data_IF_339697087628
#
_entry.id   IF_339697087628
#
_cell.length_a   1.000
_cell.length_b   1.000
_cell.length_c   1.000
_cell.angle_alpha   90.00
_cell.angle_beta   90.00
_cell.angle_gamma   90.00
#
_symmetry.space_group_name_H-M   'P 1'
#
loop_
_entity.id
_entity.type
_entity.pdbx_description
1 polymer ?
#
# COMPACT_ATOMS: atom_id res chain seq x y z
N UNK A 1 16.18 2.65 -30.45
CA UNK A 1 14.66 3.32 -29.34
C UNK A 1 13.67 4.67 -30.82
N UNK A 2 15.11 5.52 -31.10
CA UNK A 2 14.28 6.50 -31.72
C UNK A 2 13.76 6.11 -32.86
N UNK A 3 14.20 5.12 -33.64
CA UNK A 3 14.08 4.65 -34.98
C UNK A 3 12.79 4.20 -34.57
N UNK A 4 12.39 3.04 -34.01
CA UNK A 4 11.19 2.04 -33.29
C UNK A 4 10.02 3.49 -33.02
N UNK A 5 10.99 3.95 -31.86
CA UNK A 5 9.49 5.49 -32.13
C UNK A 5 8.78 5.96 -33.06
N UNK A 6 9.68 6.56 -34.13
CA UNK A 6 9.17 7.16 -35.13
C UNK A 6 8.31 5.61 -36.18
N UNK A 7 8.02 4.37 -36.12
CA UNK A 7 7.37 3.64 -36.66
C UNK A 7 6.38 3.30 -36.11
N UNK A 8 6.22 3.06 -34.99
CA UNK A 8 5.64 2.58 -34.11
C UNK A 8 4.27 3.70 -33.22
N UNK A 9 3.16 3.32 -33.80
CA UNK A 9 1.90 3.58 -32.52
C UNK A 9 2.36 3.33 -31.15
N UNK A 10 2.39 3.82 -29.79
CA UNK A 10 2.38 3.83 -28.65
C UNK A 10 0.94 3.76 -27.67
N UNK A 11 0.23 3.01 -26.94
CA UNK A 11 -0.69 3.19 -26.32
C UNK A 11 -0.59 2.81 -24.62
N UNK A 12 -0.14 3.93 -23.69
CA UNK A 12 -0.08 3.37 -22.02
C UNK A 12 -1.01 4.23 -21.57
N UNK A 13 -2.04 3.86 -20.59
CA UNK A 13 -2.31 4.22 -19.60
C UNK A 13 -1.62 5.11 -18.46
N UNK A 14 -2.06 6.01 -17.65
CA UNK A 14 -1.07 6.93 -16.74
C UNK A 14 -1.13 5.87 -15.51
N UNK A 15 -1.94 4.94 -15.18
CA UNK A 15 -1.90 4.30 -13.52
C UNK A 15 -1.06 3.28 -14.02
N UNK A 16 0.11 3.30 -14.60
CA UNK A 16 1.04 2.19 -14.64
C UNK A 16 2.49 2.63 -14.31
N UNK A 17 3.10 2.09 -15.12
CA UNK A 17 4.71 2.77 -15.36
C UNK A 17 4.61 4.56 -14.98
N UNK A 18 3.62 4.79 -15.47
CA UNK A 18 3.51 6.17 -15.83
C UNK A 18 3.45 7.03 -13.99
N UNK A 19 2.34 6.34 -12.71
CA UNK A 19 1.81 6.74 -12.00
C UNK A 19 1.21 7.22 -11.67
N UNK A 20 0.03 7.70 -12.76
CA UNK A 20 -0.98 8.70 -12.90
C UNK A 20 -2.16 8.37 -12.58
N UNK A 21 -3.28 8.75 -12.20
CA UNK A 21 -4.50 8.67 -12.14
C UNK A 21 -5.07 7.64 -12.75
N UNK A 22 -6.02 6.31 -12.98
CA UNK A 22 -6.84 5.57 -13.86
C UNK A 22 -7.87 6.36 -14.42
N UNK A 23 -8.38 5.97 -15.46
CA UNK A 23 -8.63 6.05 -16.73
C UNK A 23 -9.07 6.87 -17.68
N UNK A 24 -7.12 7.64 -17.95
CA UNK A 24 -6.65 8.06 -18.63
C UNK A 24 -5.45 7.04 -19.40
N UNK A 25 -4.76 7.36 -20.78
CA UNK A 25 -4.11 6.96 -21.48
C UNK A 25 -3.67 8.31 -22.46
N UNK A 26 -2.20 8.02 -22.67
CA UNK A 26 -1.82 8.78 -23.41
C UNK A 26 -1.31 7.58 -25.03
N UNK A 27 -1.97 8.16 -26.40
CA UNK A 27 -1.46 7.29 -27.25
C UNK A 27 -0.21 8.17 -28.07
N UNK A 28 0.68 7.55 -29.24
CA UNK A 28 1.18 8.67 -30.01
C UNK A 28 0.84 7.61 -31.19
N UNK A 29 0.77 8.03 -32.38
CA UNK A 29 0.36 7.79 -33.92
C UNK A 29 1.70 8.18 -34.33
N UNK A 30 1.80 7.69 -35.48
CA UNK A 30 2.57 7.60 -36.78
C UNK A 30 1.86 8.56 -37.96
N UNK A 31 2.52 9.31 -38.31
CA UNK A 31 1.58 10.22 -40.21
C UNK A 31 1.18 9.00 -40.84
N UNK A 32 1.33 7.58 -40.81
CA UNK A 32 0.68 7.06 -41.60
C UNK A 32 -0.82 6.13 -40.56
N UNK A 33 -0.72 6.69 -39.46
CA UNK A 33 -1.70 5.75 -38.73
C UNK A 33 -2.79 7.20 -38.56
N UNK A 34 -2.36 8.20 -38.56
CA UNK A 34 -2.69 9.48 -38.24
C UNK A 34 -3.94 9.13 -39.96
N UNK A 35 -3.36 9.02 -40.99
CA UNK A 35 -4.39 9.42 -42.53
C UNK A 35 -4.85 7.79 -42.24
N UNK A 36 -4.45 6.86 -41.59
CA UNK A 36 -5.47 5.84 -41.44
C UNK A 36 -6.56 5.94 -40.69
N UNK A 37 -6.46 6.60 -39.65
CA UNK A 37 -7.43 6.74 -38.97
C UNK A 37 -8.68 7.89 -39.81
N UNK A 38 -8.07 8.80 -40.34
CA UNK A 38 -8.76 9.51 -41.14
C UNK A 38 -9.47 8.98 -42.40
N UNK A 39 -8.77 8.10 -43.07
CA UNK A 39 -9.92 7.22 -44.08
C UNK A 39 -10.90 6.45 -43.53
N UNK A 40 -10.61 5.70 -41.84
CA UNK A 40 -11.53 4.95 -41.44
C UNK A 40 -12.50 5.38 -41.16
N UNK A 41 -12.28 7.01 -40.90
CA UNK A 41 -13.69 7.90 -40.24
C UNK A 41 -14.72 8.28 -41.32
N UNK A 42 -13.93 8.90 -43.05
CA UNK A 42 -14.66 8.56 -43.61
C UNK A 42 -15.64 7.73 -44.19
N UNK A 43 -15.51 6.13 -44.06
CA UNK A 43 -15.86 5.03 -44.87
C UNK A 43 -15.60 3.67 -43.34
N UNK A 44 -16.48 4.07 -42.15
CA UNK A 44 -15.97 3.49 -40.88
C UNK A 44 -16.99 2.09 -41.10
N UNK A 45 -16.53 0.77 -41.40
CA UNK A 45 -17.44 -0.49 -41.61
C UNK A 45 -18.21 -1.29 -40.50
N UNK A 46 -18.09 -0.07 -39.12
CA UNK A 46 -19.31 0.13 -38.29
C UNK A 46 -19.23 1.41 -37.36
N UNK A 47 -20.20 1.47 -36.98
CA UNK A 47 -20.58 2.90 -36.31
C UNK A 47 -19.51 2.72 -34.94
N UNK A 48 -18.36 4.41 -35.17
CA UNK A 48 -17.96 4.40 -34.10
C UNK A 48 -18.76 5.75 -33.32
N UNK A 49 -18.41 5.12 -31.76
CA UNK A 49 -19.09 6.63 -30.48
C UNK A 49 -18.12 8.04 -30.43
N UNK A 50 -18.97 8.66 -30.18
CA UNK A 50 -18.65 9.72 -30.37
C UNK A 50 -16.77 10.17 -29.82
N UNK A 51 -17.07 9.56 -28.30
CA UNK A 51 -16.24 9.73 -27.38
C UNK A 51 -15.02 8.94 -27.92
N UNK A 52 -15.17 7.95 -28.74
CA UNK A 52 -14.00 7.29 -29.30
C UNK A 52 -13.52 7.45 -30.86
N UNK A 53 -13.84 9.02 -31.19
CA UNK A 53 -13.17 9.32 -32.59
C UNK A 53 -12.39 10.17 -32.07
N UNK A 54 -11.15 9.87 -32.99
CA UNK A 54 -9.98 10.76 -32.83
C UNK A 54 -10.27 11.90 -34.04
N UNK A 55 -10.57 11.66 -35.05
CA UNK A 55 -11.26 12.11 -36.32
C UNK A 55 -12.62 12.89 -36.02
N UNK A 56 -11.99 14.58 -35.80
CA UNK A 56 -13.33 15.64 -35.43
C UNK A 56 -13.97 16.05 -36.45
N UNK A 57 -15.02 16.56 -36.65
CA UNK A 57 -15.59 17.15 -37.93
C UNK A 57 -14.87 18.60 -38.02
N UNK A 58 -14.44 18.46 -39.75
CA UNK A 58 -13.98 19.57 -39.70
C UNK A 58 -14.54 21.03 -39.55
N UNK A 59 -16.19 20.76 -39.74
CA UNK A 59 -16.54 21.83 -39.60
C UNK A 59 -17.33 21.86 -38.24
N UNK A 60 -17.50 22.29 -37.42
CA UNK A 60 -18.51 22.18 -36.24
C UNK A 60 -19.77 22.44 -36.25
N UNK A 61 -20.22 22.27 -37.15
CA UNK A 61 -21.83 22.79 -37.79
C UNK A 61 -22.51 22.04 -38.30
N UNK A 62 -21.25 20.87 -39.12
CA UNK A 62 -22.06 19.93 -39.95
C UNK A 62 -20.85 18.63 -39.50
N UNK A 63 -21.71 18.08 -37.76
CA UNK A 63 -21.22 17.05 -37.21
C UNK A 63 -21.26 15.46 -37.66
N UNK A 64 -22.22 15.69 -38.43
CA UNK A 64 -22.81 14.17 -39.22
C UNK A 64 -22.34 14.13 -40.18
N UNK A 65 -22.58 15.26 -40.91
CA UNK A 65 -22.58 15.55 -42.92
C UNK A 65 -20.80 16.17 -42.89
N UNK A 66 -20.81 16.89 -42.51
CA UNK A 66 -18.86 17.07 -42.88
C UNK A 66 -17.56 16.52 -42.86
N UNK A 67 -16.80 16.56 -43.78
CA UNK A 67 -15.46 15.80 -43.48
C UNK A 67 -14.74 15.71 -42.49
N UNK A 68 -13.93 14.55 -41.67
CA UNK A 68 -13.44 14.54 -41.26
C UNK A 68 -11.89 14.82 -40.59
N UNK A 69 -11.37 15.19 -39.58
CA UNK A 69 -9.89 15.25 -39.80
C UNK A 69 -9.09 15.48 -38.04
N UNK A 70 -8.24 14.67 -38.25
CA UNK A 70 -7.24 14.62 -37.12
C UNK A 70 -6.37 15.99 -36.78
N UNK A 71 -6.97 16.39 -37.80
CA UNK A 71 -5.93 18.51 -37.63
C UNK A 71 -6.67 18.66 -36.65
N UNK A 72 -7.70 18.80 -36.42
CA UNK A 72 -8.61 19.50 -35.39
C UNK A 72 -8.94 18.51 -33.65
N UNK A 73 -8.41 17.59 -34.15
CA UNK A 73 -8.34 16.49 -32.95
C UNK A 73 -7.80 16.89 -31.52
N UNK A 74 -8.53 15.64 -30.54
CA UNK A 74 -7.73 15.87 -29.59
C UNK A 74 -5.90 15.08 -29.14
N UNK A 75 -5.94 15.98 -30.20
CA UNK A 75 -4.27 15.89 -30.52
C UNK A 75 -3.25 16.94 -30.32
N UNK A 76 -1.87 16.72 -29.53
CA UNK A 76 -0.74 17.71 -29.54
C UNK A 76 0.10 17.89 -30.68
N UNK A 77 0.19 18.80 -31.25
CA UNK A 77 1.10 18.90 -32.22
C UNK A 77 2.58 19.75 -31.94
N UNK A 78 3.43 18.66 -31.85
CA UNK A 78 4.86 19.23 -31.43
C UNK A 78 5.20 20.52 -32.59
N UNK A 79 4.98 20.21 -33.57
CA UNK A 79 5.16 21.40 -34.18
C UNK A 79 5.35 22.83 -33.63
N UNK A 80 4.25 23.21 -33.74
CA UNK A 80 3.51 24.17 -32.86
C UNK A 80 3.16 24.20 -31.96
N UNK A 81 3.80 23.19 -31.06
CA UNK A 81 3.73 23.24 -29.56
C UNK A 81 1.67 23.57 -29.03
N UNK A 82 1.09 22.85 -29.33
CA UNK A 82 -0.03 23.32 -28.75
C UNK A 82 -1.33 21.92 -29.21
N UNK A 83 -1.85 21.77 -28.43
CA UNK A 83 -3.23 21.04 -28.43
C UNK A 83 -4.12 21.50 -29.90
N UNK A 84 -4.44 20.87 -31.11
CA UNK A 84 -5.21 20.69 -31.86
C UNK A 84 -6.69 20.96 -31.94
N UNK A 85 -7.05 20.64 -30.42
CA UNK A 85 -8.58 19.85 -30.38
C UNK A 85 -9.01 19.84 -28.88
N UNK A 86 -9.97 19.66 -28.60
CA UNK A 86 -10.51 19.32 -27.49
C UNK A 86 -11.68 18.58 -27.14
N UNK A 87 -11.12 17.61 -26.35
CA UNK A 87 -12.45 16.35 -25.89
C UNK A 87 -11.71 16.11 -24.84
N UNK A 88 -12.14 17.28 -23.72
CA UNK A 88 -11.63 16.96 -22.65
C UNK A 88 -12.74 17.26 -20.96
N UNK A 89 -13.13 16.30 -20.69
CA UNK A 89 -14.19 16.54 -19.70
C UNK A 89 -13.37 17.11 -18.44
N UNK A 90 -14.14 17.75 -17.47
CA UNK A 90 -13.78 18.39 -16.50
C UNK A 90 -13.08 17.44 -15.74
N UNK A 91 -13.22 15.93 -15.15
CA UNK A 91 -12.68 14.90 -14.27
C UNK A 91 -11.25 14.85 -15.02
N UNK A 92 -11.05 14.92 -16.07
CA UNK A 92 -9.82 15.01 -16.85
C UNK A 92 -8.35 15.85 -16.96
N UNK A 93 -9.07 17.22 -16.48
CA UNK A 93 -7.94 18.25 -16.24
C UNK A 93 -7.14 18.29 -14.72
N UNK A 94 -7.57 17.68 -14.02
CA UNK A 94 -7.31 16.78 -12.25
C UNK A 94 -6.63 15.66 -12.54
N UNK A 95 -6.82 14.74 -13.24
CA UNK A 95 -6.36 13.38 -13.64
C UNK A 95 -4.61 13.80 -14.32
N UNK A 96 -4.88 14.89 -15.48
CA UNK A 96 -3.96 15.42 -16.07
C UNK A 96 -2.88 16.45 -15.55
N UNK A 97 -3.25 17.23 -14.41
CA UNK A 97 -2.29 17.57 -13.51
C UNK A 97 -1.93 17.04 -12.28
N UNK A 98 -2.69 15.96 -12.00
CA UNK A 98 -1.86 15.64 -11.02
C UNK A 98 -1.04 14.51 -11.59
N UNK A 99 -1.17 13.67 -12.73
CA UNK A 99 -0.55 12.95 -13.49
C UNK A 99 0.95 13.66 -14.24
N UNK A 100 0.98 15.17 -14.67
CA UNK A 100 1.93 15.58 -14.66
C UNK A 100 2.60 16.23 -13.63
N UNK A 101 2.51 16.94 -12.36
CA UNK A 101 3.11 17.47 -10.90
C UNK A 101 3.60 15.81 -10.40
N UNK A 102 3.00 14.58 -11.18
CA UNK A 102 3.67 13.84 -10.54
C UNK A 102 4.52 12.89 -11.28
N UNK A 103 4.68 12.93 -12.50
CA UNK A 103 6.07 12.69 -13.11
C UNK A 103 7.24 14.12 -13.03
N UNK A 104 6.67 15.49 -12.88
CA UNK A 104 7.81 16.25 -12.49
C UNK A 104 8.07 16.23 -11.37
N UNK A 105 7.56 15.71 -10.04
CA UNK A 105 8.06 15.46 -8.90
C UNK A 105 8.94 14.05 -9.06
N UNK A 106 8.71 12.75 -9.97
CA UNK A 106 9.23 11.59 -10.21
C UNK A 106 10.69 12.04 -10.87
N UNK A 107 10.41 12.63 -11.79
CA UNK A 107 11.78 13.23 -12.93
C UNK A 107 12.67 13.98 -11.76
N UNK A 108 12.43 14.86 -10.46
CA UNK A 108 13.14 15.57 -9.39
C UNK A 108 13.75 14.82 -8.74
N UNK A 109 13.01 13.15 -7.97
CA UNK A 109 13.62 12.79 -7.17
C UNK A 109 14.64 11.96 -7.95
N UNK A 110 14.22 10.80 -8.78
CA UNK A 110 14.57 9.63 -9.80
C UNK A 110 15.25 9.90 -10.99
N UNK A 111 15.58 11.17 -11.71
CA UNK A 111 16.24 11.68 -12.96
C UNK A 111 15.01 10.99 -14.34
N UNK A 112 16.49 11.16 -14.93
CA UNK A 112 14.91 10.57 -16.42
C UNK A 112 14.66 9.21 -16.42
N UNK A 113 13.90 9.20 -17.76
CA UNK A 113 13.04 7.89 -18.13
C UNK A 113 14.26 6.69 -18.59
N UNK A 114 15.86 7.41 -18.57
CA UNK A 114 16.75 6.31 -19.41
C UNK A 114 16.77 5.96 -17.85
N UNK A 115 17.04 6.52 -16.68
CA UNK A 115 17.71 6.44 -15.36
C UNK A 115 16.21 5.09 -14.84
N UNK A 116 15.35 5.74 -14.75
CA UNK A 116 13.98 4.71 -14.18
C UNK A 116 14.13 3.35 -15.03
N UNK A 117 14.04 2.85 -16.60
CA UNK A 117 15.03 2.15 -17.18
C UNK A 117 15.73 1.12 -16.61
N UNK A 118 17.20 1.58 -16.85
CA UNK A 118 18.00 1.10 -15.55
C UNK A 118 17.65 0.84 -14.35
N UNK A 119 16.83 1.04 -13.88
CA UNK A 119 16.78 0.75 -12.15
C UNK A 119 15.56 -0.30 -12.45
N UNK A 120 14.24 -0.11 -13.22
CA UNK A 120 13.76 -1.39 -13.10
C UNK A 120 14.66 -2.62 -13.75
N UNK A 121 15.65 -2.53 -14.54
CA UNK A 121 16.40 -3.52 -14.80
C UNK A 121 17.48 -4.49 -13.84
N UNK A 122 17.83 -3.16 -13.27
CA UNK A 122 18.85 -3.83 -11.81
C UNK A 122 17.53 -3.94 -10.77
N UNK A 123 16.42 -3.53 -10.67
CA UNK A 123 15.32 -4.49 -9.69
C UNK A 123 14.85 -5.76 -10.38
N UNK A 124 14.90 -6.28 -11.71
CA UNK A 124 14.62 -7.35 -12.17
C UNK A 124 16.03 -8.47 -11.76
N UNK A 125 16.98 -7.83 -12.07
CA UNK A 125 18.24 -8.60 -11.91
C UNK A 125 18.64 -8.68 -10.15
N UNK A 126 18.53 -7.95 -9.09
CA UNK A 126 18.36 -7.77 -7.74
C UNK A 126 17.19 -9.13 -7.28
N UNK A 127 15.89 -9.17 -7.90
CA UNK A 127 14.78 -10.37 -7.78
C UNK A 127 15.57 -11.62 -8.14
N UNK A 128 16.29 -11.89 -9.69
CA UNK A 128 17.02 -13.32 -10.17
C UNK A 128 17.81 -13.37 -9.23
N UNK A 129 19.14 -12.68 -8.78
CA UNK A 129 19.85 -13.09 -7.76
C UNK A 129 19.60 -13.50 -6.31
N UNK A 130 18.36 -12.94 -5.53
CA UNK A 130 17.64 -13.09 -4.49
C UNK A 130 17.59 -14.62 -4.39
N UNK A 131 16.51 -14.39 -5.73
CA UNK A 131 15.11 -15.89 -5.57
C UNK A 131 16.00 -16.75 -6.29
N UNK A 132 17.29 -16.91 -7.08
CA UNK A 132 18.65 -18.12 -7.13
C UNK A 132 18.83 -19.02 -6.06
N UNK A 133 19.01 -17.42 -4.55
CA UNK A 133 19.17 -18.37 -3.19
C UNK A 133 18.13 -18.61 -2.75
N UNK A 134 16.87 -18.32 -2.63
CA UNK A 134 15.86 -18.53 -1.82
C UNK A 134 15.81 -20.17 -1.94
N UNK A 135 15.34 -20.99 -0.91
CA UNK A 135 14.68 -22.28 -1.28
C UNK A 135 12.70 -22.30 -1.67
N UNK A 136 12.54 -21.20 -1.22
CA UNK A 136 10.70 -21.16 -0.99
C UNK A 136 10.03 -20.47 -2.67
N UNK A 137 10.72 -19.33 -2.91
CA UNK A 137 10.28 -18.53 -3.95
C UNK A 137 11.26 -19.08 -5.15
N UNK A 138 10.69 -19.16 -6.63
CA UNK A 138 11.64 -18.95 -7.78
C UNK A 138 10.46 -18.01 -9.10
N UNK A 139 11.41 -17.91 -9.99
CA UNK A 139 10.71 -17.11 -10.70
C UNK A 139 9.70 -18.39 -11.73
N UNK A 140 8.26 -17.59 -12.36
CA UNK A 140 7.38 -18.04 -13.26
C UNK A 140 7.92 -18.57 -14.12
N UNK A 141 8.63 -17.52 -15.03
CA UNK A 141 9.09 -17.27 -15.93
C UNK A 141 10.42 -17.79 -16.16
N UNK A 142 10.52 -19.12 -16.79
CA UNK A 142 11.99 -19.53 -17.01
C UNK A 142 13.11 -19.26 -17.77
N UNK A 143 12.45 -18.59 -19.05
CA UNK A 143 13.35 -18.04 -19.86
C UNK A 143 14.21 -16.61 -19.45
N UNK A 144 15.00 -15.87 -18.97
CA UNK A 144 15.86 -15.05 -18.19
C UNK A 144 15.37 -13.85 -19.13
N UNK A 145 15.15 -13.79 -20.73
CA UNK A 145 14.89 -12.70 -21.96
C UNK A 145 13.70 -12.87 -21.39
N UNK A 146 12.55 -12.92 -21.29
CA UNK A 146 11.01 -12.57 -20.84
C UNK A 146 10.45 -12.39 -19.74
N UNK A 147 11.83 -12.30 -18.89
CA UNK A 147 11.56 -11.93 -17.56
C UNK A 147 10.81 -10.08 -17.84
N UNK A 148 9.99 -9.88 -17.58
CA UNK A 148 9.49 -8.45 -17.30
C UNK A 148 10.26 -7.53 -15.89
N UNK A 149 10.78 -6.41 -16.72
CA UNK A 149 11.37 -5.19 -15.47
C UNK A 149 10.70 -5.02 -15.06
N UNK A 150 9.22 -4.55 -15.32
CA UNK A 150 8.41 -3.64 -14.35
C UNK A 150 7.41 -4.71 -13.90
N UNK A 151 7.36 -6.07 -13.85
CA UNK A 151 6.02 -7.03 -13.14
C UNK A 151 7.42 -8.00 -13.71
N UNK A 152 7.12 -8.35 -11.74
CA UNK A 152 7.63 -10.37 -12.12
C UNK A 152 6.89 -10.91 -11.39
N UNK A 153 6.58 -12.23 -12.19
CA UNK A 153 6.12 -13.14 -11.81
C UNK A 153 7.09 -14.29 -10.74
N UNK A 154 6.02 -14.65 -9.76
CA UNK A 154 7.02 -15.57 -8.51
C UNK A 154 5.79 -16.80 -8.19
N UNK A 155 6.27 -18.01 -7.90
CA UNK A 155 5.85 -19.19 -7.61
C UNK A 155 6.90 -19.66 -6.27
N UNK A 156 5.82 -20.36 -5.53
CA UNK A 156 6.64 -20.91 -4.11
C UNK A 156 6.26 -22.17 -4.49
N UNK A 157 7.59 -22.88 -4.36
CA UNK A 157 7.95 -24.34 -4.61
C UNK A 157 8.39 -25.14 -3.12
N UNK A 158 7.36 -25.31 -2.58
CA UNK A 158 7.69 -26.82 -1.57
C UNK A 158 7.42 -27.68 -1.78
N UNK A 159 8.65 -28.75 -1.65
CA UNK A 159 8.41 -30.42 -2.14
C UNK A 159 7.52 -31.12 -1.04
N UNK A 160 7.66 -30.69 0.36
CA UNK A 160 7.07 -31.26 1.51
C UNK A 160 5.25 -31.07 1.42
N UNK A 161 4.88 -29.84 0.39
CA UNK A 161 3.07 -29.55 -0.13
C UNK A 161 2.92 -30.05 -0.88
N UNK A 162 3.54 -30.63 -2.04
CA UNK A 162 3.48 -30.57 -3.13
C UNK A 162 2.04 -31.30 -3.41
N UNK A 163 1.96 -32.67 -2.50
CA UNK A 163 0.57 -33.60 -3.14
C UNK A 163 -0.07 -33.19 -1.82
N UNK A 164 -0.22 -32.08 -1.14
CA UNK A 164 -1.34 -32.00 0.56
C UNK A 164 -2.92 -31.45 -0.22
N UNK A 165 -2.60 -30.81 -1.17
CA UNK A 165 -3.69 -30.05 -1.40
C UNK A 165 -3.99 -28.47 -1.38
N UNK A 166 -3.12 -28.51 0.16
CA UNK A 166 -2.90 -27.36 0.63
C UNK A 166 -2.54 -25.80 0.14
N UNK A 167 -1.49 -26.28 -0.92
CA UNK A 167 -1.09 -24.88 -1.51
C UNK A 167 -2.14 -23.46 -1.68
N UNK A 168 -3.17 -24.02 -2.29
CA UNK A 168 -3.61 -22.56 -2.96
C UNK A 168 -4.16 -21.62 -1.48
N UNK A 169 -4.88 -23.02 -0.52
CA UNK A 169 -5.00 -21.86 0.60
C UNK A 169 -4.03 -21.36 1.31
N UNK A 170 -2.67 -21.76 1.67
CA UNK A 170 -1.63 -21.15 2.28
C UNK A 170 -1.32 -20.02 1.04
N UNK A 171 -1.02 -19.94 0.00
CA UNK A 171 -1.05 -18.76 -0.53
C UNK A 171 -2.40 -17.63 -0.55
N UNK A 172 -3.58 -18.08 -0.24
CA UNK A 172 -4.50 -17.53 -0.09
C UNK A 172 -4.13 -17.05 1.31
N UNK A 173 -3.91 -17.23 2.53
CA UNK A 173 -3.27 -17.01 3.91
C UNK A 173 -2.51 -16.06 4.13
N UNK A 174 -1.29 -16.23 3.26
CA UNK A 174 -0.38 -15.55 2.81
C UNK A 174 -0.17 -14.08 2.67
N UNK A 175 -1.76 -13.91 1.22
CA UNK A 175 -2.27 -12.51 0.88
C UNK A 175 -2.55 -11.92 2.05
N UNK A 176 -3.66 -12.46 2.66
CA UNK A 176 -3.89 -12.02 4.16
C UNK A 176 -3.31 -11.31 4.73
N UNK A 177 -1.98 -12.33 5.07
CA UNK A 177 -0.86 -11.63 5.70
C UNK A 177 -0.04 -10.57 5.72
N UNK A 178 0.03 -10.54 4.15
CA UNK A 178 0.86 -9.57 3.32
C UNK A 178 0.21 -8.41 2.94
N UNK A 179 -1.32 -8.47 3.44
CA UNK A 179 -2.16 -7.67 3.43
C UNK A 179 -2.75 -6.77 4.67
N UNK A 180 -3.47 -5.42 5.14
CA UNK A 180 -3.92 -5.25 6.01
C UNK A 180 -4.20 -6.27 7.27
N UNK A 181 -5.16 -6.92 6.81
CA UNK A 181 -6.11 -7.38 7.73
C UNK A 181 -4.92 -9.08 8.74
N UNK A 182 -4.14 -9.44 8.07
CA UNK A 182 -3.35 -10.26 8.89
C UNK A 182 -4.32 -11.39 8.89
N UNK A 183 -3.31 -12.59 10.11
CA UNK A 183 -4.00 -13.94 9.86
C UNK A 183 -4.14 -13.99 11.59
N UNK A 184 -5.40 -15.31 11.67
CA UNK A 184 -5.54 -15.50 13.54
C UNK A 184 -5.36 -16.91 13.49
N UNK A 185 -4.35 -17.40 14.27
CA UNK A 185 -4.07 -18.76 14.46
C UNK A 185 -4.91 -19.92 15.04
N UNK A 186 -5.58 -20.79 15.06
CA UNK A 186 -6.71 -21.73 15.56
C UNK A 186 -6.41 -21.43 17.72
N UNK A 187 -5.04 -21.00 17.86
CA UNK A 187 -5.32 -20.97 19.40
C UNK A 187 -5.72 -19.78 19.59
N UNK A 188 -6.13 -18.54 19.00
CA UNK A 188 -6.60 -17.31 18.76
C UNK A 188 -5.74 -16.20 18.85
N UNK A 189 -4.41 -16.81 18.77
CA UNK A 189 -3.59 -15.52 18.49
C UNK A 189 -3.24 -14.55 17.05
N UNK A 190 -3.47 -13.49 17.12
CA UNK A 190 -3.32 -12.90 16.07
C UNK A 190 -2.25 -12.53 15.12
N UNK A 191 -1.46 -12.23 14.00
CA UNK A 191 -0.74 -11.74 13.48
C UNK A 191 -0.98 -10.88 12.61
N UNK A 192 -0.09 -9.66 12.98
CA UNK A 192 -1.24 -8.45 12.31
C UNK A 192 -0.46 -8.87 10.64
N UNK A 193 -1.27 -7.62 10.04
CA UNK A 193 -0.96 -7.59 8.86
C UNK A 193 0.24 -6.49 8.38
N UNK A 194 0.87 -7.27 7.38
CA UNK A 194 2.42 -6.48 7.19
C UNK A 194 1.91 -4.69 6.22
N UNK A 195 1.06 -5.01 5.81
CA UNK A 195 0.27 -3.71 4.71
C UNK A 195 1.24 -3.58 3.85
N UNK A 196 1.95 -4.60 2.83
CA UNK A 196 3.00 -4.78 1.64
C UNK A 196 2.14 -4.98 0.77
N UNK A 197 1.34 -5.94 1.16
CA UNK A 197 0.37 -6.54 -0.50
C UNK A 197 0.21 -5.20 -1.33
N UNK A 198 0.46 -3.63 -1.71
CA UNK A 198 0.38 -2.87 -1.94
C UNK A 198 1.32 -2.94 -3.35
N UNK A 199 2.46 -3.62 -3.18
CA UNK A 199 3.65 -4.31 -4.06
C UNK A 199 3.15 -5.81 -4.76
N UNK A 200 2.08 -6.28 -4.37
CA UNK A 200 2.07 -7.79 -4.98
C UNK A 200 0.57 -8.06 -5.11
N UNK A 201 0.26 -8.15 -6.61
CA UNK A 201 -1.37 -9.10 -6.28
C UNK A 201 -1.30 -10.35 -7.16
N UNK A 202 -2.42 -11.18 -6.84
CA UNK A 202 -2.25 -12.00 -7.96
C UNK A 202 -3.18 -12.10 -8.56
N UNK A 203 -2.80 -12.34 -9.93
CA UNK A 203 -4.59 -12.39 -10.99
C UNK A 203 -4.88 -13.28 -11.53
N UNK A 204 -5.92 -13.88 -11.33
CA UNK A 204 -6.66 -15.52 -11.86
C UNK A 204 -6.06 -15.79 -13.52
N UNK A 205 -5.62 -16.56 -13.32
CA UNK A 205 -4.93 -17.12 -15.00
C UNK A 205 -3.88 -16.76 -15.12
N UNK A 206 -3.25 -16.16 -14.37
CA UNK A 206 -1.58 -15.80 -14.29
C UNK A 206 -0.89 -16.89 -13.91
N UNK A 207 0.68 -17.62 -14.69
CA UNK A 207 1.11 -18.21 -13.96
C UNK A 207 2.14 -17.44 -12.87
N UNK A 208 1.68 -18.15 -11.57
CA UNK A 208 2.33 -17.94 -10.52
C UNK A 208 1.56 -17.82 -9.36
N UNK A 209 2.26 -17.52 -8.11
CA UNK A 209 1.61 -16.88 -6.58
C UNK A 209 1.11 -15.79 -6.74
N UNK A 210 2.32 -14.99 -6.77
CA UNK A 210 2.32 -13.54 -6.86
C UNK A 210 3.44 -12.61 -8.03
N UNK A 211 2.42 -11.62 -8.27
CA UNK A 211 2.90 -10.81 -9.23
C UNK A 211 3.19 -9.47 -8.52
N UNK A 212 4.22 -9.23 -8.43
CA UNK A 212 5.57 -8.08 -7.95
C UNK A 212 5.91 -6.87 -9.06
N UNK A 213 5.33 -5.97 -8.33
CA UNK A 213 5.82 -4.20 -9.35
C UNK A 213 6.82 -4.09 -9.23
N UNK A 214 8.06 -4.03 -9.57
CA UNK A 214 9.00 -3.84 -9.28
C UNK A 214 9.94 -2.52 -10.78
N UNK A 215 8.57 -2.15 -11.13
CA UNK A 215 9.31 -1.16 -11.98
C UNK A 215 10.13 0.33 -10.95
N UNK A 216 10.58 0.76 -12.43
CA UNK A 216 12.07 2.10 -11.36
C UNK A 216 11.81 3.16 -10.89
N UNK A 217 10.86 2.83 -10.46
CA UNK A 217 9.74 4.11 -9.42
C UNK A 217 10.28 3.84 -7.99
N UNK A 218 10.06 2.21 -7.57
CA UNK A 218 10.73 1.37 -6.66
C UNK A 218 12.15 1.71 -6.74
N UNK A 219 12.57 1.65 -5.47
CA UNK A 219 13.82 1.78 -4.69
C UNK A 219 14.14 -0.17 -4.41
N UNK A 220 15.92 -0.31 -5.13
CA UNK A 220 15.82 -1.41 -5.19
C UNK A 220 15.84 -1.74 -3.67
N UNK A 221 15.92 -1.83 -2.31
CA UNK A 221 15.98 -1.95 -0.86
C UNK A 221 14.54 -2.60 -0.60
N UNK A 222 13.23 -1.73 -1.25
CA UNK A 222 12.01 -2.09 -1.42
C UNK A 222 11.98 -3.59 -1.99
N UNK A 223 12.48 -3.36 -3.34
CA UNK A 223 12.13 -4.98 -3.81
C UNK A 223 13.02 -6.06 -3.13
N UNK A 224 14.35 -6.17 -2.67
CA UNK A 224 14.47 -7.25 -2.10
C UNK A 224 13.38 -7.66 -0.25
N UNK A 225 13.36 -6.11 0.41
CA UNK A 225 12.79 -6.50 1.38
C UNK A 225 11.03 -7.23 0.99
N UNK A 226 10.35 -6.85 -0.19
CA UNK A 226 9.12 -7.13 -0.67
C UNK A 226 9.26 -8.90 -0.68
N UNK A 227 10.65 -9.56 -1.52
CA UNK A 227 11.00 -10.80 -1.40
C UNK A 227 11.11 -11.46 0.04
N UNK A 228 11.90 -11.01 0.89
CA UNK A 228 11.42 -11.44 2.09
C UNK A 228 9.95 -11.43 2.85
N UNK A 229 9.50 -10.15 2.96
CA UNK A 229 8.07 -10.41 3.50
C UNK A 229 7.44 -11.60 2.50
N UNK A 230 7.51 -11.76 1.31
CA UNK A 230 6.47 -12.87 1.15
C UNK A 230 6.96 -14.22 1.21
N UNK A 231 8.38 -14.44 1.48
CA UNK A 231 8.84 -15.37 2.41
C UNK A 231 8.41 -15.81 3.52
N UNK A 232 8.36 -14.95 3.99
CA UNK A 232 8.06 -14.81 5.88
C UNK A 232 6.64 -15.00 5.66
N UNK A 233 5.46 -14.40 4.56
CA UNK A 233 4.28 -14.80 4.73
C UNK A 233 4.09 -15.76 4.60
N UNK A 234 4.41 -16.42 3.72
CA UNK A 234 4.53 -17.74 3.04
C UNK A 234 4.92 -18.95 4.08
N UNK A 235 5.55 -18.89 4.89
CA UNK A 235 6.15 -19.52 5.90
C UNK A 235 5.13 -19.70 7.28
N UNK A 236 4.80 -18.18 7.61
CA UNK A 236 3.81 -18.41 8.51
C UNK A 236 2.50 -18.76 8.48
N UNK A 237 1.82 -18.58 7.19
CA UNK A 237 0.59 -19.06 6.37
C UNK A 237 0.94 -20.46 6.28
N UNK A 238 1.96 -21.27 6.01
CA UNK A 238 2.08 -22.32 5.86
C UNK A 238 1.85 -23.07 7.47
N UNK A 239 2.45 -22.79 8.43
CA UNK A 239 2.65 -22.82 10.02
C UNK A 239 0.48 -22.74 10.34
N UNK A 240 0.29 -21.52 10.04
CA UNK A 240 -1.33 -21.59 10.31
C UNK A 240 -2.39 -22.49 9.48
N UNK A 241 -1.84 -22.93 8.29
CA UNK A 241 -3.11 -23.61 7.74
C UNK A 241 -2.52 -25.32 8.19
N UNK A 242 -1.40 -25.47 8.90
CA UNK A 242 -1.24 -27.57 9.14
C UNK A 242 -1.83 -27.00 10.70
N UNK A 243 -1.28 -25.79 11.48
CA UNK A 243 -2.49 -25.72 12.44
C UNK A 243 -3.67 -26.18 12.55
N UNK A 244 -4.41 -25.30 11.33
CA UNK A 244 -6.03 -25.70 11.72
C UNK A 244 -6.45 -26.93 10.44
N UNK A 245 -5.42 -27.52 9.80
CA UNK A 245 -5.70 -29.01 9.49
C UNK A 245 -5.53 -30.13 10.73
N UNK A 246 -4.27 -29.91 11.67
CA UNK A 246 -3.75 -30.72 12.58
C UNK A 246 -5.32 -30.62 13.96
N UNK A 247 -5.62 -29.34 14.42
CA UNK A 247 -7.13 -28.92 14.71
C UNK A 247 -8.32 -29.86 14.31
N UNK A 248 -8.33 -29.73 13.39
CA UNK A 248 -9.50 -30.96 12.64
C UNK A 248 -9.36 -32.50 13.06
N UNK A 249 -7.80 -32.92 13.34
CA UNK A 249 -7.85 -33.98 13.53
C UNK A 249 -7.91 -34.23 14.87
N UNK A 250 -7.73 -33.57 15.87
CA UNK A 250 -8.26 -33.18 16.80
C UNK A 250 -6.26 -32.95 18.34
N UNK A 251 -5.50 -32.60 17.18
CA UNK A 251 -3.51 -32.82 17.71
C UNK A 251 -3.98 -31.39 17.71
N UNK A 252 -3.77 -30.96 18.87
CA UNK A 252 -3.73 -29.55 19.09
C UNK A 252 -1.94 -29.58 19.80
N UNK A 253 -1.40 -28.38 19.00
CA UNK A 253 -0.01 -28.39 18.97
C UNK A 253 -0.03 -27.35 20.37
N UNK A 254 1.08 -28.00 21.18
CA UNK A 254 1.05 -27.22 22.38
C UNK A 254 1.56 -26.05 22.43
N UNK A 255 0.82 -24.90 23.15
CA UNK A 255 1.37 -23.67 23.12
C UNK A 255 3.72 -24.01 22.89
N UNK A 256 3.75 -22.88 22.23
CA UNK A 256 5.17 -22.37 22.77
C UNK A 256 4.67 -21.68 23.48
N UNK A 257 5.49 -21.45 25.09
CA UNK A 257 5.42 -20.32 25.68
C UNK A 257 5.87 -18.92 24.84
N UNK A 258 4.92 -17.87 24.83
CA UNK A 258 4.72 -16.85 24.18
C UNK A 258 6.19 -16.37 24.38
N UNK A 259 6.89 -16.28 23.51
CA UNK A 259 8.00 -15.25 23.47
C UNK A 259 7.73 -13.86 23.22
N UNK A 260 6.77 -13.94 23.02
CA UNK A 260 6.11 -12.12 23.31
C UNK A 260 5.08 -12.54 24.38
N UNK A 261 5.63 -12.55 25.78
CA UNK A 261 5.16 -11.73 26.76
C UNK A 261 5.29 -10.26 26.50
N UNK A 262 4.46 -9.66 26.11
CA UNK A 262 3.80 -8.38 26.13
C UNK A 262 5.12 -7.12 26.68
N UNK A 263 5.83 -6.81 25.71
CA UNK A 263 6.77 -6.05 26.35
C UNK A 263 7.68 -5.79 27.63
N UNK A 264 7.79 -7.14 28.47
CA UNK A 264 8.57 -6.86 29.72
C UNK A 264 10.05 -7.08 29.08
N UNK A 265 10.91 -6.17 29.01
CA UNK A 265 11.90 -5.97 28.98
C UNK A 265 12.04 -4.55 30.31
N UNK A 266 11.68 -5.33 31.28
CA UNK A 266 11.98 -4.51 32.68
C UNK A 266 11.71 -5.21 34.35
N UNK A 267 12.15 -5.34 34.87
CA UNK A 267 12.28 -5.27 36.02
C UNK A 267 10.75 -5.95 36.65
N UNK A 268 10.23 -6.68 36.98
CA UNK A 268 8.73 -7.10 37.06
C UNK A 268 8.35 -6.39 38.49
N UNK A 269 9.26 -6.27 39.35
CA UNK A 269 8.70 -5.14 40.23
C UNK A 269 8.33 -3.39 40.19
N UNK A 270 8.99 -2.86 38.81
CA UNK A 270 9.00 -1.89 38.34
C UNK A 270 7.47 -1.12 37.92
N UNK A 271 7.00 -0.29 38.82
CA UNK A 271 5.76 0.13 38.54
C UNK A 271 6.05 1.35 37.06
N UNK A 272 5.03 1.18 36.26
CA UNK A 272 4.72 2.20 35.33
C UNK A 272 3.79 3.60 35.73
N UNK A 273 3.74 4.55 35.05
CA UNK A 273 2.69 5.97 35.51
C UNK A 273 2.94 6.39 33.50
N UNK A 274 1.30 6.40 33.34
CA UNK A 274 1.14 6.95 32.22
C UNK A 274 -0.07 8.24 32.06
N UNK A 275 0.09 9.18 31.66
CA UNK A 275 -1.03 10.08 31.68
C UNK A 275 -1.69 10.11 29.99
N UNK A 276 -2.85 10.14 30.56
CA UNK A 276 -3.59 10.06 29.41
C UNK A 276 -4.69 11.69 29.34
N UNK A 277 -3.99 12.47 28.58
CA UNK A 277 -4.47 14.04 28.30
C UNK A 277 -5.74 14.43 27.58
N UNK A 278 -5.84 13.36 26.79
CA UNK A 278 -7.05 13.88 25.86
C UNK A 278 -8.09 13.08 26.75
N UNK A 279 -9.64 13.30 25.59
CA UNK A 279 -10.55 12.60 26.06
C UNK A 279 -10.75 11.23 25.59
N UNK A 280 -10.61 10.83 26.31
CA UNK A 280 -10.99 8.92 25.85
C UNK A 280 -12.58 8.56 25.70
N UNK A 281 -12.97 7.67 24.56
CA UNK A 281 -14.00 7.08 24.20
C UNK A 281 -15.33 8.17 23.15
N UNK A 282 -15.99 7.31 22.42
CA UNK A 282 -16.61 8.23 21.07
C UNK A 282 -18.04 8.22 21.43
N UNK A 283 -18.49 7.63 22.71
CA UNK A 283 -19.97 8.22 23.56
C UNK A 283 -19.50 9.00 24.51
N UNK A 284 -20.90 9.94 24.68
CA UNK A 284 -21.19 10.89 25.80
C UNK A 284 -22.16 9.68 26.82
N UNK A 285 -21.50 10.12 28.33
CA UNK A 285 -22.37 10.07 28.89
C UNK A 285 -23.53 10.63 29.44
N UNK A 286 -24.67 10.05 30.67
CA UNK A 286 -25.49 10.80 30.57
C UNK A 286 -24.93 12.49 31.19
N UNK A 287 -24.00 13.08 31.38
CA UNK A 287 -23.69 14.50 31.81
C UNK A 287 -23.25 14.81 30.51
N UNK A 288 -23.02 14.33 30.09
CA UNK A 288 -22.57 14.91 28.37
C UNK A 288 -20.52 14.74 28.45
N UNK A 289 -20.49 13.76 29.72
CA UNK A 289 -18.81 13.98 29.20
C UNK A 289 -18.02 12.72 28.65
N UNK A 290 -17.36 12.63 27.98
CA UNK A 290 -16.20 11.14 27.51
C UNK A 290 -17.15 9.89 28.54
N UNK A 291 -17.53 8.98 27.57
CA UNK A 291 -17.91 7.76 27.82
C UNK A 291 -16.45 6.94 28.27
N UNK A 292 -15.33 7.18 29.25
CA UNK A 292 -14.65 6.35 28.95
C UNK A 292 -14.25 4.41 29.45
N UNK A 293 -15.57 4.09 29.72
CA UNK A 293 -15.97 2.81 29.99
C UNK A 293 -14.96 1.82 29.77
N UNK A 294 -15.17 1.55 28.04
CA UNK A 294 -14.82 0.31 27.14
C UNK A 294 -13.10 0.50 27.65
N UNK A 295 -12.44 1.85 27.58
CA UNK A 295 -10.88 2.00 27.55
C UNK A 295 -10.49 1.46 29.01
N UNK A 296 -11.02 1.97 30.10
CA UNK A 296 -11.20 1.64 31.30
C UNK A 296 -10.99 -0.04 31.61
N UNK A 297 -11.95 -0.91 31.27
CA UNK A 297 -12.51 -2.34 31.34
C UNK A 297 -10.85 -2.74 29.68
N UNK A 298 -10.97 -2.59 29.11
CA UNK A 298 -9.57 -3.03 28.27
C UNK A 298 -7.94 -2.97 29.15
N UNK A 299 -8.10 -1.55 29.50
CA UNK A 299 -6.72 -1.12 30.74
C UNK A 299 -6.54 -2.24 31.52
N UNK A 300 -7.78 -2.69 32.74
CA UNK A 300 -8.41 -3.20 33.57
C UNK A 300 -7.98 -4.59 33.40
N UNK A 301 -8.79 -5.30 32.54
CA UNK A 301 -8.57 -6.49 31.97
C UNK A 301 -7.28 -7.07 31.22
N UNK A 302 -6.34 -6.15 31.08
CA UNK A 302 -5.37 -6.44 30.33
C UNK A 302 -4.07 -6.20 31.84
N UNK A 303 -4.64 -5.87 33.27
CA UNK A 303 -3.38 -6.07 34.52
C UNK A 303 -3.19 -4.65 34.99
N UNK A 304 -3.51 -3.22 33.76
CA UNK A 304 -3.39 -2.35 33.93
C UNK A 304 -4.67 -1.39 35.40
N UNK A 305 -4.09 -0.43 35.68
CA UNK A 305 -5.24 0.53 36.89
C UNK A 305 -5.52 1.82 36.27
N UNK A 306 -6.68 1.79 36.23
CA UNK A 306 -7.01 3.23 35.73
C UNK A 306 -7.63 4.35 36.84
N UNK A 307 -6.92 5.53 36.61
CA UNK A 307 -7.30 6.26 38.12
C UNK A 307 -7.94 7.96 37.20
N UNK A 308 -8.91 7.84 37.74
CA UNK A 308 -9.39 9.45 37.97
C UNK A 308 -8.82 10.65 38.47
N UNK A 309 -8.28 11.05 37.71
CA UNK A 309 -7.45 12.82 38.04
C UNK A 309 -5.80 11.99 38.03
N UNK A 310 -4.96 12.79 38.61
CA UNK A 310 -3.70 12.81 39.07
C UNK A 310 -3.81 11.76 39.98
N UNK A 311 -1.99 10.60 39.66
CA UNK A 311 -2.18 9.62 40.47
C UNK A 311 -0.94 10.24 41.42
N UNK A 312 -1.67 9.45 42.70
CA UNK A 312 -0.70 9.65 44.06
C UNK A 312 0.57 8.23 44.11
N UNK A 313 1.26 8.82 44.63
CA UNK A 313 2.46 7.85 44.67
C UNK A 313 2.27 6.56 45.75
N UNK A 314 1.65 7.01 46.73
CA UNK A 314 0.69 6.16 47.75
C UNK A 314 -0.20 5.27 47.40
N UNK A 315 -0.59 5.37 45.87
CA UNK A 315 -2.09 4.91 45.14
C UNK A 315 -1.13 3.77 44.22
N UNK A 316 0.17 3.67 44.22
CA UNK A 316 0.75 2.59 42.83
C UNK A 316 1.42 1.28 43.58
N UNK A 317 0.49 0.32 42.62
CA UNK A 317 0.55 -1.61 43.06
C UNK A 317 1.95 -1.49 42.23
N UNK A 318 2.93 -2.25 43.04
CA UNK A 318 4.11 -2.78 42.23
C UNK A 318 4.10 -3.61 41.17
N UNK A 319 4.59 -3.25 40.02
CA UNK A 319 4.85 -4.23 38.88
C UNK A 319 3.42 -3.92 38.15
N UNK A 320 2.84 -2.98 38.31
CA UNK A 320 1.49 -2.43 37.13
C UNK A 320 1.43 -0.93 36.51
N UNK A 321 0.58 -1.08 35.52
CA UNK A 321 0.64 -0.11 34.39
C UNK A 321 -0.40 1.44 35.24
N UNK A 322 -0.17 2.33 35.94
CA UNK A 322 -1.11 2.92 36.41
C UNK A 322 -1.34 4.19 35.60
N UNK A 323 -2.30 4.32 34.80
CA UNK A 323 -3.58 5.02 33.82
C UNK A 323 -3.91 6.15 35.04
N UNK A 324 -3.39 7.69 34.38
CA UNK A 324 -4.17 8.91 35.07
C UNK A 324 -4.65 9.74 33.92
N UNK A 325 -6.04 9.36 34.40
CA UNK A 325 -6.80 10.11 33.35
C UNK A 325 -7.81 11.46 33.36
N UNK A 326 -6.88 12.49 32.60
CA UNK A 326 -6.78 13.92 33.17
C UNK A 326 -7.47 14.51 31.65
N UNK A 327 -8.49 14.63 31.27
CA UNK A 327 -8.84 14.67 30.18
C UNK A 327 -8.52 16.73 29.56
N UNK A 328 -8.91 17.22 31.20
CA UNK A 328 -9.24 18.78 30.86
C UNK A 328 -7.99 19.33 31.14
N UNK A 329 -6.94 18.81 30.92
CA UNK A 329 -5.43 19.38 31.10
C UNK A 329 -5.30 20.20 29.58
N UNK A 330 -5.70 21.42 29.54
CA UNK A 330 -5.97 22.29 28.56
C UNK A 330 -5.02 23.83 27.88
N UNK A 331 -4.02 23.41 29.07
CA UNK A 331 -3.19 24.63 29.46
C UNK A 331 -1.69 24.08 28.96
N UNK A 332 -0.89 24.99 28.94
CA UNK A 332 0.18 24.59 28.63
C UNK A 332 0.89 24.50 30.54
N UNK A 333 0.65 25.20 31.54
CA UNK A 333 0.70 25.66 32.78
C UNK A 333 -0.30 24.26 33.54
N UNK A 334 -1.04 23.90 33.16
CA UNK A 334 -1.75 22.86 33.60
C UNK A 334 -0.61 21.54 33.06
N UNK A 335 -0.47 21.05 32.16
CA UNK A 335 0.43 20.26 31.87
C UNK A 335 1.66 20.05 32.54
N UNK A 336 2.36 21.26 32.56
CA UNK A 336 3.57 21.13 33.16
C UNK A 336 3.45 21.13 34.77
N UNK A 337 2.69 21.40 35.40
CA UNK A 337 2.32 21.28 37.05
C UNK A 337 2.47 19.74 37.27
N UNK A 338 1.70 18.81 35.83
CA UNK A 338 1.47 17.37 36.10
C UNK A 338 3.31 16.46 35.42
N UNK A 339 3.89 17.39 34.77
CA UNK A 339 5.11 16.65 33.58
C UNK A 339 6.52 16.98 34.31
N UNK A 340 6.89 18.54 34.80
CA UNK A 340 7.46 19.21 35.06
C UNK A 340 8.85 18.39 35.69
N UNK A 341 8.96 16.77 36.65
CA UNK A 341 9.59 16.74 37.46
C UNK A 341 9.73 15.10 37.20
N UNK A 342 8.77 14.28 35.69
CA UNK A 342 9.22 13.30 35.57
C UNK A 342 7.84 11.92 36.53
N UNK A 343 7.20 12.70 36.57
CA UNK A 343 5.40 11.98 37.61
C UNK A 343 5.05 11.35 36.40
N UNK A 344 5.10 10.98 35.18
CA UNK A 344 4.93 9.54 34.40
C UNK A 344 6.20 9.36 33.59
N UNK A 345 5.98 8.27 33.49
CA UNK A 345 6.93 7.54 32.59
C UNK A 345 6.52 7.75 31.03
N UNK A 346 5.33 7.75 30.90
CA UNK A 346 4.63 8.13 29.35
C UNK A 346 3.71 9.27 29.23
N UNK A 347 2.99 9.49 28.17
CA UNK A 347 1.90 10.36 27.88
C UNK A 347 1.29 9.52 26.45
N UNK A 348 0.00 9.85 26.51
CA UNK A 348 -1.40 9.61 25.79
C UNK A 348 -2.08 10.57 25.33
N UNK A 349 -1.22 11.89 24.56
CA UNK A 349 -1.99 12.45 23.52
C UNK A 349 -2.29 12.65 22.08
N UNK A 350 -2.88 13.05 21.45
CA UNK A 350 -3.41 13.27 20.39
C UNK A 350 -4.08 14.40 19.86
N UNK A 351 -4.63 15.43 20.73
CA UNK A 351 -4.91 16.82 20.13
C UNK A 351 -4.29 17.55 21.13
N UNK A 352 -4.01 17.09 22.53
CA UNK A 352 -3.42 18.18 23.42
C UNK A 352 -1.84 18.39 23.47
N UNK A 353 -1.32 19.42 22.95
CA UNK A 353 0.23 19.96 22.60
C UNK A 353 1.07 19.84 23.96
N UNK A 354 2.09 18.81 23.94
CA UNK A 354 2.53 18.68 25.00
C UNK A 354 3.60 20.19 25.03
N UNK A 355 3.91 20.33 25.87
CA UNK A 355 4.68 21.70 26.33
C UNK A 355 6.50 21.13 26.20
N UNK A 356 7.09 22.05 25.77
CA UNK A 356 8.61 21.46 25.68
C UNK A 356 9.18 21.43 27.10
N UNK A 357 8.96 22.12 27.90
CA UNK A 357 9.53 21.80 29.45
C UNK A 357 8.73 20.29 30.53
N UNK A 358 7.98 19.55 29.32
CA UNK A 358 7.34 18.43 29.95
C UNK A 358 8.54 17.45 30.57
N UNK A 359 8.57 16.32 31.14
CA UNK A 359 9.84 15.77 31.45
C UNK A 359 8.99 14.10 31.65
N UNK A 360 9.58 13.20 31.10
CA UNK A 360 8.86 11.44 31.27
C UNK A 360 10.20 10.87 31.72
N UNK A 361 9.66 9.67 32.52
CA UNK A 361 11.09 8.98 33.38
C UNK A 361 11.26 7.89 32.55
#
# INVERSE_FOLDING_TARGET
>A
MRELLARTCMFMPFQKAIGGVSGYFVATFTPQALRLIERNQRDPSWAIPRQLKIALPADPKRPLSGDRSVAVGPLYDPQGDKMLGGVINTYSALAFAETTFGLLRSERRLGSVENLNRRSTANRDAINDWVSRSPVLRLSVTEPERRGAAVTLLKVVDPALESSGLHARIIARSKQLLGYEGITHPDGNHEPGLDVARYVNAFPGTPGDYRAWIGGVRAPDDVVALLDNLQYAYLGAKVAVIEEELDKLGERLSQSPSTIESGHIGDASRTYTVLIADPIGLRFGPEGAPDHSEVRAHIEARGGVFHLGAVCSEALEPGRVHFSYQPDLSSAAEILRQTDKGQYDAVIAAATAIPEGSVFS
#
